data_IF_670855849842
#
_entry.id   IF_670855849842
#
_cell.length_a   1.000
_cell.length_b   1.000
_cell.length_c   1.000
_cell.angle_alpha   90.00
_cell.angle_beta   90.00
_cell.angle_gamma   90.00
#
_symmetry.space_group_name_H-M   'P 1'
#
loop_
_entity.id
_entity.type
_entity.pdbx_description
1 polymer ?
#
# COMPACT_ATOMS: atom_id res chain seq x y z
N UNK A 1 2.14 28.38 34.54
CA UNK A 1 2.41 27.56 34.24
C UNK A 1 1.89 27.71 32.38
N UNK A 2 2.44 27.97 31.75
CA UNK A 2 2.21 28.04 30.26
C UNK A 2 2.05 27.31 29.31
N UNK A 3 0.50 27.29 29.01
CA UNK A 3 0.05 25.97 28.54
C UNK A 3 0.25 26.15 26.58
N UNK A 4 1.49 25.44 26.25
CA UNK A 4 2.01 26.03 25.40
C UNK A 4 1.46 24.87 24.48
N UNK A 5 -0.10 24.65 24.20
CA UNK A 5 -0.81 24.16 22.63
C UNK A 5 0.18 24.63 21.80
N UNK A 6 1.21 24.03 21.34
CA UNK A 6 2.12 24.06 20.24
C UNK A 6 0.96 23.60 19.33
N UNK A 7 0.49 23.84 18.45
CA UNK A 7 -0.18 23.04 17.14
C UNK A 7 0.86 22.77 16.21
N UNK A 8 1.35 21.91 16.17
CA UNK A 8 2.49 21.40 15.34
C UNK A 8 2.15 21.84 14.28
N UNK A 9 2.85 22.70 13.15
CA UNK A 9 2.75 22.73 11.88
C UNK A 9 2.46 21.40 11.12
N UNK A 10 2.02 20.82 10.92
CA UNK A 10 2.06 19.20 9.73
C UNK A 10 1.79 20.03 8.46
N UNK A 11 2.74 19.89 7.32
CA UNK A 11 2.91 20.34 6.25
C UNK A 11 2.68 18.84 5.13
N UNK A 12 1.89 18.83 4.14
CA UNK A 12 2.46 18.07 3.17
C UNK A 12 2.87 18.27 1.75
N UNK A 13 3.88 17.94 1.54
CA UNK A 13 4.54 18.43 0.19
C UNK A 13 3.52 17.22 -1.23
N UNK A 14 2.94 18.52 -1.35
CA UNK A 14 1.61 18.11 -2.85
C UNK A 14 2.74 17.17 -3.90
N UNK A 15 3.60 17.22 -4.24
CA UNK A 15 4.65 16.52 -5.74
C UNK A 15 4.84 15.06 -4.91
N UNK A 16 5.32 14.71 -3.60
CA UNK A 16 5.09 13.57 -2.92
C UNK A 16 3.73 12.41 -2.55
N UNK A 17 3.15 14.12 -2.53
CA UNK A 17 1.80 12.92 -2.24
C UNK A 17 1.04 12.53 -4.09
N UNK A 18 1.43 13.32 -4.79
CA UNK A 18 1.04 12.46 -6.35
C UNK A 18 1.93 12.05 -6.60
N UNK A 19 3.01 11.75 -6.38
CA UNK A 19 4.15 10.46 -6.84
C UNK A 19 3.83 9.75 -6.03
N UNK A 20 3.20 9.63 -4.86
CA UNK A 20 2.83 8.27 -3.77
C UNK A 20 1.46 8.05 -4.95
N UNK A 21 0.69 8.46 -4.81
CA UNK A 21 -0.54 8.04 -6.16
C UNK A 21 -0.39 7.37 -7.08
N UNK A 22 0.71 8.39 -8.15
CA UNK A 22 0.76 7.79 -9.38
C UNK A 22 1.65 6.42 -8.95
N UNK A 23 2.65 6.12 -8.15
CA UNK A 23 3.12 4.47 -8.35
C UNK A 23 2.25 3.28 -7.31
N UNK A 24 1.38 3.88 -6.81
CA UNK A 24 -0.35 2.57 -6.84
C UNK A 24 -0.63 2.46 -7.78
N UNK A 25 -1.27 3.72 -8.44
CA UNK A 25 -1.86 3.21 -9.78
C UNK A 25 -1.13 2.94 -10.61
N UNK A 26 0.41 2.74 -10.88
CA UNK A 26 1.11 2.04 -11.51
C UNK A 26 1.35 0.72 -11.07
N UNK A 27 1.60 0.62 -9.54
CA UNK A 27 1.06 -1.13 -9.05
C UNK A 27 0.21 -1.81 -9.39
N UNK A 28 -1.39 -1.12 -9.33
CA UNK A 28 -2.32 -1.69 -9.61
C UNK A 28 -1.97 -1.92 -11.06
N UNK A 29 -2.16 -1.09 -12.42
CA UNK A 29 -1.65 -1.70 -13.24
C UNK A 29 -0.86 -2.72 -13.33
N UNK A 30 0.39 -3.31 -13.06
CA UNK A 30 1.16 -4.35 -13.53
C UNK A 30 0.43 -5.26 -12.66
N UNK A 31 0.12 -5.09 -11.16
CA UNK A 31 -0.63 -6.45 -10.92
C UNK A 31 -1.94 -7.01 -11.50
N UNK A 32 -2.68 -5.96 -12.17
CA UNK A 32 -4.08 -6.61 -12.75
C UNK A 32 -3.00 -7.69 -14.29
N UNK A 33 -2.40 -6.87 -14.99
CA UNK A 33 -1.66 -7.40 -16.14
C UNK A 33 -1.48 -8.72 -15.60
N UNK A 34 0.22 -8.73 -14.62
CA UNK A 34 0.23 -10.10 -14.25
C UNK A 34 -0.62 -11.16 -13.35
N UNK A 35 -1.51 -10.90 -13.12
CA UNK A 35 -3.13 -11.35 -12.74
C UNK A 35 -3.52 -12.34 -13.63
N UNK A 36 -4.18 -11.82 -15.07
CA UNK A 36 -4.36 -11.78 -16.42
C UNK A 36 -3.18 -13.40 -16.60
N UNK A 37 -1.77 -12.98 -16.13
CA UNK A 37 -0.58 -13.98 -16.79
C UNK A 37 -0.74 -15.38 -15.74
N UNK A 38 -1.03 -14.79 -14.50
CA UNK A 38 -1.21 -15.85 -13.85
C UNK A 38 -2.66 -16.88 -13.99
N UNK A 39 -3.57 -16.17 -14.56
CA UNK A 39 -4.57 -17.45 -15.20
C UNK A 39 -4.73 -18.42 -16.04
N UNK A 40 -3.41 -17.33 -17.28
CA UNK A 40 -3.40 -18.61 -18.00
C UNK A 40 -2.36 -19.43 -18.05
N UNK A 41 -1.32 -19.35 -17.41
CA UNK A 41 -0.20 -19.78 -17.00
C UNK A 41 -0.47 -21.35 -15.91
N UNK A 42 0.27 -22.54 -16.00
CA UNK A 42 0.41 -23.90 -15.08
C UNK A 42 1.65 -24.33 -15.00
N UNK A 43 1.82 -24.88 -14.09
CA UNK A 43 3.14 -25.31 -13.24
C UNK A 43 4.17 -24.66 -12.87
N UNK A 44 4.97 -24.50 -13.08
CA UNK A 44 6.12 -23.15 -12.94
C UNK A 44 6.01 -22.10 -12.76
N UNK A 45 5.65 -21.81 -14.42
CA UNK A 45 5.41 -20.77 -14.70
C UNK A 45 4.17 -20.04 -13.79
N UNK A 46 3.34 -20.96 -13.80
CA UNK A 46 2.08 -20.16 -12.51
C UNK A 46 3.32 -19.60 -11.27
N UNK A 47 3.63 -20.54 -11.08
CA UNK A 47 4.29 -20.06 -9.25
C UNK A 47 5.19 -18.98 -9.72
N UNK A 48 5.86 -18.78 -10.42
CA UNK A 48 6.62 -17.46 -11.24
C UNK A 48 5.98 -16.21 -10.85
N UNK A 49 4.76 -16.53 -12.00
CA UNK A 49 4.10 -15.04 -12.40
C UNK A 49 3.77 -15.01 -10.81
N UNK A 50 2.71 -15.47 -9.93
CA UNK A 50 2.10 -15.14 -8.77
C UNK A 50 3.24 -14.74 -8.13
N UNK A 51 4.78 -15.13 -7.97
CA UNK A 51 5.87 -15.16 -6.96
C UNK A 51 5.81 -13.05 -7.34
N UNK A 52 6.13 -13.11 -9.21
CA UNK A 52 6.59 -11.92 -9.95
C UNK A 52 5.31 -10.90 -9.07
N UNK A 53 3.81 -11.26 -9.72
CA UNK A 53 2.44 -10.43 -9.13
C UNK A 53 2.43 -9.90 -8.21
N UNK A 54 2.91 -10.82 -6.99
CA UNK A 54 2.77 -10.55 -5.52
C UNK A 54 4.14 -9.67 -5.10
N UNK A 55 5.14 -9.99 -6.02
CA UNK A 55 6.66 -8.65 -5.10
C UNK A 55 6.12 -7.59 -5.96
N UNK A 56 5.47 -7.59 -7.23
CA UNK A 56 5.47 -5.89 -7.71
C UNK A 56 4.29 -5.15 -7.18
N UNK A 57 3.42 -6.08 -6.87
CA UNK A 57 2.26 -5.09 -5.87
C UNK A 57 2.58 -5.03 -4.57
N UNK A 58 3.13 -5.82 -4.12
CA UNK A 58 3.92 -5.54 -2.89
C UNK A 58 5.13 -4.37 -2.83
N UNK A 59 5.92 -4.99 -3.60
CA UNK A 59 7.05 -3.12 -3.85
C UNK A 59 6.13 -1.53 -4.03
N UNK A 60 5.04 -1.95 -4.84
CA UNK A 60 4.24 -0.67 -5.17
C UNK A 60 3.31 -0.39 -3.54
N UNK A 61 2.79 -1.05 -3.18
CA UNK A 61 1.94 -0.76 -1.77
C UNK A 61 2.95 -0.18 -0.67
N UNK A 62 4.26 -0.75 -0.50
CA UNK A 62 5.04 -0.17 0.49
C UNK A 62 6.03 0.93 -0.08
N UNK A 63 6.29 1.23 -1.75
CA UNK A 63 7.14 2.22 -2.27
C UNK A 63 5.62 3.46 -1.89
N UNK A 64 4.58 3.32 -2.37
CA UNK A 64 3.50 4.62 -1.97
C UNK A 64 3.20 4.65 -0.84
N UNK A 65 3.51 3.69 0.52
CA UNK A 65 3.67 4.02 1.48
C UNK A 65 4.73 4.88 2.31
N UNK A 66 5.85 4.36 1.85
CA UNK A 66 7.36 5.34 2.33
C UNK A 66 7.27 6.44 1.79
N UNK A 67 6.41 6.91 0.30
CA UNK A 67 6.73 7.79 -0.63
C UNK A 67 5.45 8.82 0.19
N UNK A 68 4.41 8.26 0.70
CA UNK A 68 3.31 8.90 1.94
C UNK A 68 3.88 9.14 3.11
N UNK A 69 4.65 9.01 3.68
CA UNK A 69 5.27 9.18 4.46
C UNK A 69 5.95 10.21 4.88
N UNK A 70 6.91 9.99 3.21
CA UNK A 70 7.69 11.35 3.24
C UNK A 70 7.57 12.83 3.00
N UNK A 71 5.70 12.75 2.43
CA UNK A 71 5.39 13.48 2.40
C UNK A 71 4.84 14.49 3.41
N UNK A 72 4.65 13.78 4.66
CA UNK A 72 4.62 14.68 5.79
C UNK A 72 5.79 14.64 6.86
N UNK A 73 5.66 16.14 6.51
CA UNK A 73 6.14 17.25 7.55
C UNK A 73 6.12 17.35 9.07
N UNK A 74 7.17 16.70 9.95
CA UNK A 74 7.47 16.91 11.08
C UNK A 74 8.28 17.82 11.47
N UNK A 75 7.83 18.39 13.02
CA UNK A 75 9.24 19.34 13.70
C UNK A 75 10.48 18.75 14.15
N UNK A 76 10.04 16.83 14.21
CA UNK A 76 10.95 15.72 15.10
C UNK A 76 11.55 15.58 14.14
N UNK A 77 13.07 15.23 14.06
CA UNK A 77 13.89 14.16 12.84
C UNK A 77 12.94 12.33 13.27
N UNK A 78 12.51 11.89 12.42
CA UNK A 78 12.08 10.59 12.28
C UNK A 78 12.79 9.96 11.62
N UNK A 79 13.66 8.37 12.01
CA UNK A 79 14.53 7.43 11.93
C UNK A 79 13.07 6.26 11.85
N UNK A 80 13.71 5.09 10.94
CA UNK A 80 12.76 4.46 11.14
C UNK A 80 13.60 2.65 11.29
N UNK A 81 13.05 1.69 11.99
CA UNK A 81 13.75 0.28 12.29
C UNK A 81 13.23 -0.39 10.90
N UNK A 82 14.81 -1.04 10.20
CA UNK A 82 15.04 -1.43 9.23
C UNK A 82 14.56 -2.62 9.27
N UNK A 83 14.27 -3.30 10.33
CA UNK A 83 13.71 -4.88 10.45
C UNK A 83 12.35 -4.94 9.97
N UNK A 84 11.81 -3.69 10.95
CA UNK A 84 10.57 -3.55 10.57
C UNK A 84 9.74 -3.14 9.52
N UNK A 85 10.75 -2.09 9.12
CA UNK A 85 10.75 -1.83 7.18
C UNK A 85 10.32 -2.74 6.58
N UNK A 86 11.69 -3.95 6.37
CA UNK A 86 11.39 -5.33 5.94
C UNK A 86 10.05 -5.97 5.67
N UNK A 87 9.94 -5.99 6.82
CA UNK A 87 8.69 -6.93 7.83
C UNK A 87 7.47 -6.23 7.08
N UNK A 88 7.10 -4.94 7.08
CA UNK A 88 5.96 -4.51 6.38
C UNK A 88 5.99 -5.10 4.74
N UNK A 89 7.11 -4.84 4.53
CA UNK A 89 7.24 -5.42 2.53
C UNK A 89 7.15 -6.96 2.61
N UNK A 90 7.44 -7.74 3.70
CA UNK A 90 7.08 -8.84 3.68
C UNK A 90 5.44 -9.31 3.60
N UNK A 91 4.63 -8.49 4.86
CA UNK A 91 3.47 -8.43 4.95
C UNK A 91 2.52 -8.12 3.92
N UNK A 92 2.82 -7.03 3.06
CA UNK A 92 2.58 -6.68 1.82
C UNK A 92 2.26 -7.81 1.06
N UNK A 93 4.19 -8.18 0.44
CA UNK A 93 4.09 -9.33 -0.54
C UNK A 93 2.79 -10.95 -0.24
N UNK A 94 2.83 -11.11 1.13
CA UNK A 94 2.35 -12.00 1.30
C UNK A 94 0.51 -11.89 1.20
N UNK A 95 0.00 -10.66 1.71
CA UNK A 95 -1.25 -10.50 1.38
C UNK A 95 -1.32 -10.11 0.03
N UNK A 96 -0.66 -9.59 -0.96
CA UNK A 96 -0.69 -9.52 -2.21
C UNK A 96 -0.68 -10.95 -2.75
N UNK A 97 0.29 -11.76 -2.54
CA UNK A 97 0.36 -13.43 -2.86
C UNK A 97 -1.15 -13.53 -2.45
N UNK A 98 -1.69 -13.76 -1.73
CA UNK A 98 -3.05 -14.74 -0.74
C UNK A 98 -4.12 -14.04 -1.67
N UNK A 99 -4.20 -12.70 -1.60
CA UNK A 99 -5.22 -12.42 -2.81
C UNK A 99 -5.01 -12.77 -4.42
N UNK A 100 -3.92 -12.87 -4.87
CA UNK A 100 -4.01 -13.06 -6.22
C UNK A 100 -4.16 -14.66 -6.29
N UNK A 101 -3.54 -15.76 -5.23
CA UNK A 101 -3.79 -17.04 -5.31
C UNK A 101 -5.88 -17.21 -5.16
N UNK A 102 -6.29 -16.20 -4.83
CA UNK A 102 -7.46 -16.03 -4.54
C UNK A 102 -8.16 -15.83 -5.36
N UNK A 103 -7.80 -14.87 -6.37
CA UNK A 103 -8.40 -14.26 -7.39
C UNK A 103 -8.12 -15.01 -8.94
N UNK A 104 -7.21 -16.10 -8.96
CA UNK A 104 -6.79 -16.91 -10.46
C UNK A 104 -6.98 -17.74 -9.91
N UNK A 105 -8.16 -18.69 -9.37
CA UNK A 105 -8.81 -19.46 -10.03
C UNK A 105 -9.79 -19.39 -11.11
N UNK A 106 -10.30 -20.58 -11.67
CA UNK A 106 -10.96 -20.19 -12.90
C UNK A 106 -12.62 -20.29 -12.66
N UNK A 107 -12.91 -20.24 -11.80
CA UNK A 107 -14.57 -19.71 -11.11
C UNK A 107 -14.56 -18.73 -10.39
N UNK A 108 -14.21 -17.46 -10.50
CA UNK A 108 -14.20 -16.36 -9.52
C UNK A 108 -15.67 -15.85 -9.41
N UNK A 109 -16.27 -16.40 -7.88
CA UNK A 109 -17.72 -15.71 -7.29
C UNK A 109 -17.23 -14.85 -5.87
N UNK A 110 -18.51 -14.33 -5.75
CA UNK A 110 -18.53 -13.11 -4.68
C UNK A 110 -17.90 -13.29 -3.75
N UNK A 111 -17.68 -14.34 -2.86
CA UNK A 111 -17.10 -15.39 -1.52
C UNK A 111 -15.41 -15.03 -1.86
N UNK A 112 -14.96 -15.59 -2.82
CA UNK A 112 -13.43 -15.52 -3.08
C UNK A 112 -12.87 -14.08 -3.81
N UNK A 113 -13.98 -13.04 -3.80
CA UNK A 113 -13.61 -11.54 -4.37
C UNK A 113 -13.66 -11.18 -2.95
N UNK A 114 -14.85 -11.28 -1.72
CA UNK A 114 -14.49 -11.14 -0.46
C UNK A 114 -13.57 -11.00 0.19
N UNK A 115 -12.81 -12.30 -0.24
CA UNK A 115 -11.71 -13.04 0.75
C UNK A 115 -10.58 -12.67 0.04
N UNK A 116 -10.34 -12.16 -1.48
CA UNK A 116 -9.75 -11.67 -1.81
C UNK A 116 -9.11 -10.23 -1.68
N UNK A 117 -10.64 -9.37 -1.38
CA UNK A 117 -10.21 -8.11 -0.80
C UNK A 117 -9.81 -8.12 0.54
N UNK A 118 -10.10 -9.15 1.09
CA UNK A 118 -9.66 -9.03 2.95
C UNK A 118 -8.48 -9.23 3.00
N UNK A 119 -7.08 -10.36 1.98
CA UNK A 119 -6.05 -10.04 2.31
C UNK A 119 -5.36 -9.05 1.53
N UNK A 120 -5.84 -8.23 0.21
CA UNK A 120 -5.65 -7.17 -0.08
C UNK A 120 -5.90 -5.95 0.72
N UNK A 121 -6.81 -5.21 0.46
CA UNK A 121 -7.03 -4.33 1.90
C UNK A 121 -6.89 -4.53 3.07
N UNK A 122 -6.78 -5.61 3.60
CA UNK A 122 -6.47 -5.78 4.96
C UNK A 122 -5.19 -6.08 5.15
N UNK A 123 -4.78 -7.14 4.79
CA UNK A 123 -3.29 -7.70 5.10
C UNK A 123 -1.98 -6.78 4.34
N UNK A 124 -2.64 -7.19 3.07
CA UNK A 124 -1.23 -6.47 1.89
C UNK A 124 -1.40 -4.84 2.42
N UNK A 125 -2.40 -4.04 1.77
CA UNK A 125 -2.52 -2.56 2.30
C UNK A 125 -2.47 -2.14 3.85
N UNK A 126 -3.50 -2.37 4.76
CA UNK A 126 -3.74 -1.91 6.27
C UNK A 126 -2.28 -2.50 6.69
N UNK A 127 -2.07 -4.11 6.78
CA UNK A 127 -1.16 -4.76 7.37
C UNK A 127 0.21 -3.86 7.38
N UNK A 128 0.69 -3.76 5.93
CA UNK A 128 1.89 -3.16 5.85
C UNK A 128 1.75 -1.75 6.44
N UNK A 129 1.04 -0.82 6.20
CA UNK A 129 1.04 0.71 7.15
C UNK A 129 1.23 0.45 8.47
N UNK A 130 0.32 -0.06 9.45
CA UNK A 130 0.71 -0.30 10.84
C UNK A 130 1.91 -0.59 11.35
N UNK A 131 2.26 -1.84 10.15
CA UNK A 131 3.40 -2.65 10.97
C UNK A 131 4.88 -1.53 10.33
N UNK A 132 4.72 -0.79 9.11
CA UNK A 132 5.45 0.45 8.74
C UNK A 132 5.56 1.64 9.27
N UNK A 133 4.38 2.02 10.33
CA UNK A 133 3.73 3.08 11.63
C UNK A 133 4.59 2.54 12.37
N UNK A 134 5.18 1.27 13.14
CA UNK A 134 5.37 0.85 13.83
C UNK A 134 6.57 0.78 14.07
N UNK A 135 7.60 0.57 12.70
CA UNK A 135 8.87 0.85 12.10
C UNK A 135 9.24 2.47 13.03
N UNK A 136 8.78 3.30 12.57
CA UNK A 136 8.92 4.94 13.18
C UNK A 136 9.37 4.55 14.40
N UNK A 137 10.52 5.36 14.71
CA UNK A 137 11.15 6.08 15.70
C UNK A 137 11.17 8.01 15.79
N UNK A 138 10.96 8.20 16.83
CA UNK A 138 10.51 9.81 16.70
C UNK A 138 10.54 9.90 18.60
N UNK A 139 11.14 11.09 18.06
CA UNK A 139 10.75 11.81 20.36
C UNK A 139 9.08 11.87 20.44
N UNK A 140 8.40 11.35 20.33
CA UNK A 140 7.08 11.38 20.86
C UNK A 140 5.57 10.45 20.65
N UNK A 141 4.79 10.44 21.27
CA UNK A 141 3.40 9.17 21.19
C UNK A 141 2.70 9.61 19.79
N UNK A 142 2.54 8.48 19.31
CA UNK A 142 1.28 8.77 18.24
C UNK A 142 -0.33 8.29 19.34
N UNK A 143 -1.06 9.00 19.44
CA UNK A 143 -2.82 8.79 19.71
C UNK A 143 -3.21 8.67 18.68
N UNK A 144 -3.72 7.40 18.24
CA UNK A 144 -4.98 6.72 17.03
C UNK A 144 -6.44 7.02 17.17
N UNK A 145 -6.82 7.05 16.86
CA UNK A 145 -8.27 7.85 17.46
C UNK A 145 -9.13 6.20 16.61
N UNK A 146 -9.14 5.29 17.59
CA UNK A 146 -9.45 3.91 16.91
C UNK A 146 -10.56 4.52 15.55
N UNK A 147 -11.74 4.93 16.07
CA UNK A 147 -13.01 4.78 14.73
C UNK A 147 -12.18 5.45 13.22
N UNK A 148 -10.99 6.32 13.22
CA UNK A 148 -10.81 6.41 12.04
C UNK A 148 -9.79 5.63 11.16
N UNK A 149 -8.56 5.19 12.25
CA UNK A 149 -8.41 3.60 12.14
C UNK A 149 -9.06 2.50 11.51
N UNK A 150 -10.23 2.42 12.27
CA UNK A 150 -11.12 1.07 11.60
C UNK A 150 -11.69 1.79 10.21
N UNK A 151 -11.89 2.98 9.93
CA UNK A 151 -12.69 3.57 8.74
C UNK A 151 -11.71 3.53 8.02
N UNK A 152 -10.41 3.64 8.19
CA UNK A 152 -9.21 3.67 6.89
C UNK A 152 -9.11 1.58 6.31
N UNK A 153 -9.04 1.08 7.23
CA UNK A 153 -9.57 -0.63 7.03
C UNK A 153 -10.52 -0.43 6.32
N UNK A 154 -11.56 -0.41 7.03
CA UNK A 154 -12.72 -0.33 5.80
C UNK A 154 -12.92 -0.31 4.73
N UNK A 155 -12.14 1.42 4.16
CA UNK A 155 -12.32 1.61 3.23
C UNK A 155 -11.33 0.73 1.92
N UNK A 156 -10.04 0.58 2.78
CA UNK A 156 -8.96 -0.59 1.63
C UNK A 156 -9.69 -1.66 1.68
N UNK A 157 -10.85 -2.45 2.55
CA UNK A 157 -11.00 -3.76 2.00
C UNK A 157 -12.69 -3.43 0.77
N UNK A 158 -13.35 -2.03 0.98
CA UNK A 158 -14.69 -2.07 0.63
C UNK A 158 -13.95 -1.17 -1.03
N UNK A 159 -12.99 -0.72 -0.87
CA UNK A 159 -12.34 -0.47 -2.43
C UNK A 159 -11.87 -1.46 -2.87
N UNK A 160 -10.92 -2.11 -2.39
CA UNK A 160 -10.27 -3.58 -3.13
C UNK A 160 -11.58 -4.51 -3.58
N UNK A 161 -12.43 -4.54 -2.57
CA UNK A 161 -13.73 -5.65 -2.81
C UNK A 161 -14.31 -5.21 -4.20
N UNK A 162 -14.62 -3.84 -4.28
CA UNK A 162 -15.50 -2.84 -5.58
C UNK A 162 -14.32 -3.02 -6.93
N UNK A 163 -12.88 -3.06 -6.87
CA UNK A 163 -11.77 -3.58 -7.88
C UNK A 163 -11.82 -4.55 -8.26
N UNK A 164 -11.88 -5.46 -7.37
CA UNK A 164 -11.44 -6.60 -7.83
C UNK A 164 -13.43 -7.63 -8.68
N UNK A 165 -14.37 -6.93 -7.91
CA UNK A 165 -15.62 -7.09 -8.77
C UNK A 165 -15.72 -6.48 -9.81
N UNK A 166 -15.12 -5.14 -10.10
CA UNK A 166 -15.03 -4.72 -11.72
C UNK A 166 -14.55 -5.61 -12.51
N UNK A 167 -12.95 -5.86 -12.32
CA UNK A 167 -11.95 -6.47 -13.18
C UNK A 167 -12.72 -8.22 -12.31
N UNK A 168 -12.88 -9.03 -12.08
CA UNK A 168 -12.59 -10.21 -12.26
C UNK A 168 -14.20 -11.20 -12.08
N UNK A 169 -15.18 -10.51 -11.53
CA UNK A 169 -16.50 -10.77 -12.12
C UNK A 169 -17.06 -11.35 -13.32
N UNK A 170 -17.52 -12.45 -13.61
CA UNK A 170 -18.50 -12.76 -15.00
C UNK A 170 -19.73 -11.74 -15.25
N UNK A 171 -19.73 -11.22 -16.39
CA UNK A 171 -20.48 -10.47 -16.58
C UNK A 171 -21.05 -10.09 -18.41
N UNK A 172 -22.03 -11.27 -18.85
CA UNK A 172 -22.82 -11.55 -19.74
C UNK A 172 -23.08 -10.22 -20.38
N UNK A 173 -22.59 -10.27 -21.59
CA UNK A 173 -23.08 -9.11 -22.94
C UNK A 173 -22.29 -7.84 -23.26
N UNK A 174 -21.62 -7.04 -22.14
CA UNK A 174 -21.50 -5.81 -21.66
C UNK A 174 -20.05 -5.22 -22.79
N UNK A 175 -20.13 -3.98 -24.21
CA UNK A 175 -19.50 -3.77 -24.58
C UNK A 175 -18.68 -3.18 -23.38
N UNK A 176 -17.69 -2.74 -23.43
CA UNK A 176 -16.21 -1.78 -22.40
C UNK A 176 -15.25 -2.29 -21.37
N UNK A 177 -15.01 -3.59 -22.03
CA UNK A 177 -13.57 -4.49 -21.03
C UNK A 177 -12.92 -3.99 -20.79
N UNK A 178 -12.22 -2.68 -21.99
CA UNK A 178 -11.08 -1.62 -21.99
C UNK A 178 -11.48 -0.35 -20.82
N UNK A 179 -12.56 -0.38 -21.06
CA UNK A 179 -12.79 0.55 -19.79
C UNK A 179 -13.33 -0.14 -18.42
N UNK A 180 -13.37 -0.58 -17.95
CA UNK A 180 -13.93 -1.77 -16.83
C UNK A 180 -12.46 -2.07 -16.45
N UNK A 181 -11.13 -2.58 -17.31
CA UNK A 181 -9.88 -2.40 -17.02
C UNK A 181 -9.39 -1.51 -16.20
N UNK A 182 -9.38 -0.32 -16.67
CA UNK A 182 -8.23 0.92 -16.62
C UNK A 182 -9.29 1.40 -15.20
N UNK A 183 -10.50 0.92 -15.15
CA UNK A 183 -11.65 1.54 -13.85
C UNK A 183 -11.25 0.52 -12.60
N UNK A 184 -10.80 -0.29 -12.65
CA UNK A 184 -10.51 -1.77 -11.57
C UNK A 184 -8.74 -1.32 -11.54
N UNK A 185 -8.47 -0.71 -12.42
CA UNK A 185 -6.67 -0.32 -11.67
C UNK A 185 -6.86 0.65 -11.29
N UNK A 186 -7.46 2.22 -11.94
CA UNK A 186 -7.60 3.06 -10.97
C UNK A 186 -8.52 3.18 -9.65
N UNK A 187 -9.35 2.15 -9.46
CA UNK A 187 -9.59 1.84 -7.89
C UNK A 187 -9.47 1.39 -7.09
N UNK A 188 -8.49 0.39 -8.26
CA UNK A 188 -7.60 -0.47 -7.07
C UNK A 188 -6.08 0.53 -6.44
N UNK A 189 -5.81 1.58 -7.27
CA UNK A 189 -4.98 2.11 -7.25
C UNK A 189 -4.71 3.28 -6.22
N UNK A 190 -6.10 3.69 -6.00
CA UNK A 190 -6.78 4.81 -5.11
C UNK A 190 -6.97 4.08 -3.44
N UNK A 191 -6.85 2.88 -3.56
CA UNK A 191 -7.43 2.02 -2.22
C UNK A 191 -6.45 2.38 -1.22
N UNK A 192 -5.10 2.20 -2.03
CA UNK A 192 -3.88 2.37 -1.07
C UNK A 192 -3.44 3.76 -0.47
N UNK A 193 -3.45 5.02 -1.62
CA UNK A 193 -3.49 6.09 -0.94
C UNK A 193 -4.44 6.64 0.11
N UNK A 194 -5.96 6.25 -0.19
CA UNK A 194 -6.97 6.47 0.27
C UNK A 194 -7.08 6.13 2.25
N UNK A 195 -6.69 4.59 1.96
CA UNK A 195 -6.41 3.69 3.57
C UNK A 195 -5.15 5.02 4.06
N UNK A 196 -4.31 5.49 3.53
CA UNK A 196 -2.81 5.68 4.24
C UNK A 196 -3.02 6.88 5.03
N UNK A 197 -4.15 7.84 3.65
CA UNK A 197 -3.95 9.03 4.47
C UNK A 197 -4.94 9.37 5.26
N UNK A 198 -6.49 8.78 5.13
CA UNK A 198 -7.00 8.19 6.36
C UNK A 198 -6.85 7.96 8.01
N UNK A 199 -5.88 7.05 7.79
CA UNK A 199 -5.07 6.71 8.64
C UNK A 199 -3.96 7.15 9.65
N UNK A 200 -3.33 8.09 8.19
CA UNK A 200 -2.86 9.30 8.91
C UNK A 200 -3.33 10.68 9.80
N UNK A 201 -4.54 10.90 9.12
CA UNK A 201 -5.59 11.61 9.67
C UNK A 201 -6.07 11.19 10.98
N UNK A 202 -5.87 9.85 11.74
CA UNK A 202 -6.41 9.15 12.49
C UNK A 202 -5.47 9.62 13.96
N UNK A 203 -4.13 9.95 13.43
CA UNK A 203 -2.31 9.71 14.49
C UNK A 203 -2.60 11.31 14.73
N UNK A 204 -2.65 11.79 15.93
CA UNK A 204 -2.20 12.99 16.86
C UNK A 204 -0.32 12.34 17.22
N UNK A 205 0.72 13.60 16.93
CA UNK A 205 1.62 13.41 17.45
C UNK A 205 1.66 14.27 18.70
N UNK A 206 1.98 13.33 19.69
CA UNK A 206 2.51 14.41 20.97
C UNK A 206 3.97 14.30 21.52
N UNK A 207 4.36 15.51 21.93
CA UNK A 207 6.08 15.25 22.49
C UNK A 207 6.25 14.09 23.79
N UNK A 208 6.91 12.98 23.90
CA UNK A 208 7.16 12.31 24.71
C UNK A 208 8.40 12.52 25.46
N UNK A 209 8.71 12.86 26.89
CA UNK A 209 9.86 12.83 27.48
C UNK A 209 10.88 11.82 27.45
N UNK A 210 9.93 10.24 26.85
CA UNK A 210 10.84 9.33 26.83
C UNK A 210 11.87 8.94 25.85
N UNK A 211 12.83 8.56 26.33
CA UNK A 211 14.44 8.49 25.46
C UNK A 211 13.94 7.07 24.49
N UNK A 212 13.79 7.52 22.96
CA UNK A 212 13.53 6.36 21.82
C UNK A 212 14.77 5.73 21.59
N UNK A 213 14.29 4.07 21.98
CA UNK A 213 15.62 3.05 21.42
C UNK A 213 15.38 3.54 19.93
N UNK A 214 17.02 3.91 19.57
CA UNK A 214 17.42 3.97 18.38
C UNK A 214 18.45 3.10 17.94
N UNK A 215 18.25 1.62 18.55
CA UNK A 215 18.84 0.28 18.04
C UNK A 215 18.29 0.20 16.41
N UNK A 216 19.12 -0.22 15.44
CA UNK A 216 18.77 -0.16 14.24
C UNK A 216 17.83 0.65 13.28
N UNK A 217 17.72 1.78 14.28
CA UNK A 217 17.21 3.14 13.26
C UNK A 217 17.75 3.76 12.42
N UNK A 218 17.20 3.97 11.12
CA UNK A 218 17.88 4.44 10.07
C UNK A 218 17.10 5.62 9.41
N UNK A 219 17.68 6.98 9.53
CA UNK A 219 17.41 8.21 8.79
C UNK A 219 17.60 7.84 7.11
N UNK A 220 16.07 8.33 6.50
CA UNK A 220 15.77 8.03 5.00
C UNK A 220 16.97 9.26 4.40
N UNK A 221 18.19 9.52 4.42
CA UNK A 221 18.81 9.86 3.26
C UNK A 221 18.03 10.88 1.93
N UNK A 222 18.69 11.45 0.85
CA UNK A 222 17.99 11.99 -0.30
C UNK A 222 18.08 10.82 -0.98
N UNK A 223 19.31 10.66 -1.15
CA UNK A 223 19.78 9.06 -2.18
C UNK A 223 18.23 8.16 -1.23
N UNK A 224 18.40 7.85 -0.28
CA UNK A 224 17.07 6.74 0.15
C UNK A 224 15.39 7.59 -0.23
N UNK A 225 15.38 8.44 -0.45
CA UNK A 225 14.25 8.87 -0.93
C UNK A 225 14.26 8.66 -2.26
N UNK A 226 15.62 9.17 -3.06
CA UNK A 226 15.33 8.31 -4.68
C UNK A 226 15.08 6.87 -4.73
N UNK A 227 15.35 6.34 -3.71
CA UNK A 227 15.79 4.60 -3.58
C UNK A 227 14.21 4.56 -3.74
N UNK A 228 13.92 4.64 -3.04
CA UNK A 228 11.77 4.17 -2.74
C UNK A 228 11.29 4.81 -3.15
N UNK A 229 11.09 5.88 -3.80
CA UNK A 229 10.38 6.29 -5.22
C UNK A 229 10.68 6.14 -6.64
N UNK A 230 12.28 6.07 -7.14
CA UNK A 230 11.93 5.58 -8.28
C UNK A 230 12.32 4.39 -8.47
N UNK A 231 12.89 3.61 -7.83
CA UNK A 231 13.84 1.97 -7.85
C UNK A 231 12.20 1.12 -8.38
N UNK A 232 10.89 1.44 -7.40
CA UNK A 232 9.68 0.87 -7.41
C UNK A 232 8.82 1.27 -8.80
N UNK A 233 9.37 2.63 -9.35
CA UNK A 233 8.93 2.81 -10.40
C UNK A 233 9.58 1.99 -11.33
N UNK A 234 10.63 2.04 -11.60
CA UNK A 234 11.56 1.78 -12.59
C UNK A 234 10.93 -0.49 -13.17
N UNK A 235 11.20 -0.87 -11.45
CA UNK A 235 10.66 -2.06 -11.52
C UNK A 235 9.30 -2.47 -11.79
N UNK A 236 8.16 -1.62 -11.35
CA UNK A 236 6.50 -0.80 -12.48
C UNK A 236 6.29 -0.74 -13.58
N UNK A 237 7.40 -0.08 -14.27
CA UNK A 237 7.98 0.02 -15.67
C UNK A 237 8.08 -1.44 -16.05
N UNK A 238 9.35 -1.76 -16.10
CA UNK A 238 9.57 -2.72 -16.41
C UNK A 238 8.65 -4.04 -16.23
N UNK A 239 7.94 -4.36 -15.51
CA UNK A 239 6.91 -5.26 -15.49
C UNK A 239 5.64 -4.74 -16.12
N UNK A 240 5.30 -3.74 -16.53
CA UNK A 240 4.03 -3.46 -17.51
C UNK A 240 4.92 -4.03 -18.73
N UNK A 241 5.93 -2.99 -19.32
CA UNK A 241 6.28 -3.31 -20.78
C UNK A 241 6.86 -5.05 -21.28
N UNK A 242 6.70 -6.00 -19.84
CA UNK A 242 7.19 -7.33 -20.25
C UNK A 242 5.94 -7.90 -19.92
N UNK A 243 5.14 -7.42 -19.38
CA UNK A 243 3.84 -8.27 -18.93
C UNK A 243 3.30 -7.75 -20.20
#
# INVERSE_FOLDING_TARGET
MININVTINNSYDPFLIALSVLISILGAYAALDLSERVRDARGRAWLAWLAGGATADGIATWAMHYTGMLSFSLPVPVKYDWPTVLLSLLVSIIGSAAALFVVSRSKVRWPRILAASIFMGGVSISGLHFTAMAAMRLQGMHHDSPALVTLSVVLAIVISFMALSLAFLPRDGTPGRGLRYHGSALLRGAANPIMHYTAMAAVTFTYSDEVPVFSHAVSISALGILGISIVPVMVLVVALLTS
#
